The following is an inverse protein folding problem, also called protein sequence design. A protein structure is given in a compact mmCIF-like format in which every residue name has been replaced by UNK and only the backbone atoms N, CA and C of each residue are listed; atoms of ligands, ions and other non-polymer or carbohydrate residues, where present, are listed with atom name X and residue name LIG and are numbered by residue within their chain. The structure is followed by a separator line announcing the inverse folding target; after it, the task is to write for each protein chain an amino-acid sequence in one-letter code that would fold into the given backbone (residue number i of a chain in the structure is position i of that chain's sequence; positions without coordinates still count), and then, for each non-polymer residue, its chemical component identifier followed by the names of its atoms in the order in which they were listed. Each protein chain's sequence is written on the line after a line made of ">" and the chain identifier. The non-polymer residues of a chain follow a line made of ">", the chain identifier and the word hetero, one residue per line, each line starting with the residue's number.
data_IF_766183800152
#
_entry.id   IF_766183800152
#
_cell.length_a   1.000
_cell.length_b   1.000
_cell.length_c   1.000
_cell.angle_alpha   90.00
_cell.angle_beta   90.00
_cell.angle_gamma   90.00
#
_symmetry.space_group_name_H-M   'P 1'
#
loop_
_entity.id
_entity.type
_entity.pdbx_description
1 polymer ?
#
# COMPACT_ATOMS: atom_id res chain seq x y z
N UNK A 1 16.78 -13.96 -2.99
CA UNK A 1 16.28 -14.91 -1.97
C UNK A 1 15.16 -14.82 -1.65
N UNK A 2 13.98 -15.88 -1.62
CA UNK A 2 12.51 -15.69 -1.42
C UNK A 2 12.10 -15.82 -0.31
N UNK A 3 11.25 -14.78 -0.19
CA UNK A 3 10.58 -14.64 0.94
C UNK A 3 9.60 -15.49 1.34
N UNK A 4 9.04 -16.57 0.63
CA UNK A 4 7.76 -17.31 0.97
C UNK A 4 8.50 -18.46 1.51
N UNK A 5 9.58 -18.22 2.63
CA UNK A 5 9.84 -19.78 3.64
C UNK A 5 9.65 -19.22 4.90
N UNK A 6 9.20 -18.17 5.17
CA UNK A 6 8.63 -17.58 6.53
C UNK A 6 7.57 -18.28 6.98
N UNK A 7 7.40 -18.89 8.39
CA UNK A 7 6.37 -19.39 8.92
C UNK A 7 5.91 -19.19 10.11
N UNK A 8 5.05 -18.59 10.19
CA UNK A 8 4.26 -18.65 11.58
C UNK A 8 2.83 -18.84 11.97
N UNK A 9 2.90 -19.30 13.69
CA UNK A 9 1.13 -19.48 13.07
C UNK A 9 0.60 -18.58 13.76
N UNK A 10 0.54 -17.67 13.98
CA UNK A 10 0.17 -15.68 14.14
C UNK A 10 -0.06 -15.27 13.04
N UNK A 11 1.11 -15.23 11.80
CA UNK A 11 0.52 -14.32 10.40
C UNK A 11 0.65 -15.15 9.49
N UNK A 12 -0.35 -14.90 8.71
CA UNK A 12 -1.07 -15.27 7.79
C UNK A 12 -0.29 -14.94 6.31
N UNK A 13 0.69 -15.16 5.76
CA UNK A 13 0.99 -14.51 4.31
C UNK A 13 0.46 -14.50 2.99
N UNK A 14 0.05 -13.64 2.24
CA UNK A 14 -0.95 -13.71 1.23
C UNK A 14 0.15 -12.60 0.30
N UNK A 15 0.88 -13.52 -0.70
CA UNK A 15 1.09 -12.97 -1.98
C UNK A 15 0.58 -12.65 -2.99
N UNK A 16 0.91 -11.54 -3.68
CA UNK A 16 0.10 -11.10 -5.10
C UNK A 16 0.63 -12.07 -5.70
N UNK A 17 -0.13 -12.35 -7.08
CA UNK A 17 0.40 -12.93 -8.43
C UNK A 17 0.79 -11.39 -9.31
N UNK A 18 0.67 -10.77 -9.07
CA UNK A 18 1.08 -9.52 -9.98
C UNK A 18 2.64 -8.75 -9.72
N UNK A 19 3.15 -8.59 -10.46
CA UNK A 19 4.23 -7.80 -10.47
C UNK A 19 4.57 -6.38 -9.77
N UNK A 20 4.17 -6.54 -8.10
CA UNK A 20 3.89 -5.22 -7.39
C UNK A 20 5.90 -4.58 -7.05
N UNK A 21 6.55 -4.74 -7.60
CA UNK A 21 7.70 -4.44 -7.57
C UNK A 21 7.67 -3.10 -8.44
N UNK A 22 6.72 -2.96 -9.28
CA UNK A 22 7.08 -1.80 -10.36
C UNK A 22 5.30 -1.01 -9.91
N UNK A 23 6.03 0.34 -9.76
CA UNK A 23 5.02 1.34 -8.93
C UNK A 23 3.72 1.43 -9.56
N UNK A 24 3.70 1.47 -11.36
CA UNK A 24 2.03 1.53 -11.93
C UNK A 24 1.16 0.06 -11.77
N UNK A 25 2.49 -1.16 -11.84
CA UNK A 25 1.37 -2.12 -11.34
C UNK A 25 0.78 -2.38 -9.70
N UNK A 26 1.61 -2.13 -9.06
CA UNK A 26 1.48 -2.25 -7.26
C UNK A 26 0.29 -0.94 -7.41
N UNK A 27 0.12 0.57 -7.68
CA UNK A 27 -0.71 1.28 -7.36
C UNK A 27 -2.31 0.34 -8.24
N UNK A 28 -2.27 -0.06 -9.51
CA UNK A 28 -3.47 -0.85 -9.87
C UNK A 28 -3.86 -2.12 -9.20
N UNK A 29 -2.80 -2.75 -8.56
CA UNK A 29 -3.24 -4.13 -7.69
C UNK A 29 -3.87 -3.32 -6.24
N UNK A 30 -3.70 -2.59 -5.78
CA UNK A 30 -3.87 -1.65 -4.15
C UNK A 30 -5.44 -1.31 -4.88
N UNK A 31 -5.74 -0.43 -5.52
CA UNK A 31 -6.33 -0.10 -5.79
C UNK A 31 -7.97 -1.20 -6.76
N UNK A 32 -7.78 -2.36 -7.34
CA UNK A 32 -8.57 -2.82 -7.76
C UNK A 32 -8.45 -4.68 -7.30
N UNK A 33 -7.37 -4.97 -6.73
CA UNK A 33 -7.36 -6.28 -6.20
C UNK A 33 -7.22 -6.31 -4.62
N UNK A 34 -6.46 -5.14 -4.17
CA UNK A 34 -6.58 -5.35 -2.78
C UNK A 34 -8.02 -5.21 -1.96
N UNK A 35 -9.02 -4.38 -2.52
CA UNK A 35 -9.91 -4.06 -1.69
C UNK A 35 -11.08 -5.69 -1.59
N UNK A 36 -10.43 -6.69 -3.14
CA UNK A 36 -11.54 -7.62 -3.14
C UNK A 36 -10.72 -8.88 -2.22
N UNK A 37 -9.70 -8.70 -2.38
CA UNK A 37 -9.13 -9.66 -1.29
C UNK A 37 -9.27 -9.49 0.29
N UNK A 38 -9.15 -8.45 0.70
CA UNK A 38 -9.42 -7.87 2.20
C UNK A 38 -10.87 -8.23 2.20
N UNK A 39 -12.09 -7.62 1.77
CA UNK A 39 -13.08 -8.32 1.66
C UNK A 39 -13.70 -9.94 1.90
N UNK A 40 -12.77 -10.93 1.09
CA UNK A 40 -12.72 -12.12 1.15
C UNK A 40 -11.96 -12.67 2.00
N UNK A 41 -11.00 -11.60 2.82
CA UNK A 41 -10.48 -12.77 3.54
C UNK A 41 -11.01 -12.16 5.60
N UNK A 42 -11.83 -11.31 4.95
CA UNK A 42 -12.80 -10.75 6.38
C UNK A 42 -11.79 -9.93 7.58
N UNK A 43 -10.65 -8.96 6.74
CA UNK A 43 -10.03 -8.20 7.52
C UNK A 43 -10.92 -6.92 7.51
N UNK A 44 -10.88 -6.71 9.18
CA UNK A 44 -11.32 -5.69 9.81
C UNK A 44 -10.40 -4.13 10.07
N UNK A 45 -8.97 -4.64 9.62
CA UNK A 45 -8.31 -3.16 9.81
C UNK A 45 -7.20 -3.48 8.37
N UNK A 46 -7.22 -2.17 7.55
CA UNK A 46 -6.22 -2.60 6.76
C UNK A 46 -4.95 -1.50 7.68
N UNK A 47 -3.91 -2.13 7.45
CA UNK A 47 -2.19 -0.75 8.05
C UNK A 47 -1.69 -0.34 6.70
N UNK A 48 -2.02 0.41 5.61
CA UNK A 48 -0.98 0.65 5.11
C UNK A 48 0.10 1.57 5.31
N UNK A 49 1.29 0.15 4.67
CA UNK A 49 2.58 0.85 5.58
C UNK A 49 3.28 1.83 4.56
N UNK A 50 2.71 2.17 3.09
CA UNK A 50 3.63 2.51 1.90
C UNK A 50 3.05 4.20 1.52
N UNK A 51 3.12 5.25 2.74
CA UNK A 51 2.51 6.31 2.51
C UNK A 51 0.99 6.78 2.10
N UNK A 52 0.45 5.40 1.45
CA UNK A 52 -0.53 5.69 0.70
C UNK A 52 -1.58 4.58 0.65
N UNK A 53 -2.88 4.93 1.46
CA UNK A 53 -4.23 4.05 1.21
C UNK A 53 -4.90 3.57 0.14
N UNK A 54 -5.62 2.86 -0.06
CA UNK A 54 -6.28 2.76 -1.46
C UNK A 54 -7.92 3.57 -1.13
N UNK A 55 -8.01 3.95 -2.69
CA UNK A 55 -9.22 5.09 -1.91
C UNK A 55 -10.53 4.50 -2.04
N UNK A 56 -10.69 3.18 -1.84
CA UNK A 56 -12.12 2.14 -1.82
C UNK A 56 -11.10 0.74 -0.88
N UNK A 57 -11.84 1.00 0.34
CA UNK A 57 -11.63 0.16 1.09
C UNK A 57 -12.93 -0.47 1.67
N UNK A 58 -13.11 -2.11 1.76
CA UNK A 58 -14.43 -2.74 2.61
C UNK A 58 -14.18 -2.35 3.98
N UNK A 59 -13.13 -1.95 4.52
CA UNK A 59 -12.87 -1.46 5.92
C UNK A 59 -12.41 -0.33 6.47
N UNK A 60 -12.08 -0.32 7.83
CA UNK A 60 -11.12 0.90 8.29
C UNK A 60 -9.80 1.02 7.91
N UNK A 61 -9.20 1.94 7.64
CA UNK A 61 -7.57 1.67 7.49
C UNK A 61 -6.64 2.80 7.89
N UNK A 62 -5.57 2.58 8.89
CA UNK A 62 -4.50 3.76 8.88
C UNK A 62 -3.49 3.67 7.86
N UNK A 63 -2.56 4.76 8.10
CA UNK A 63 -1.80 4.78 7.06
C UNK A 63 -0.35 4.97 8.34
N UNK A 64 0.92 4.77 7.84
CA UNK A 64 1.88 5.47 8.69
C UNK A 64 2.70 6.10 7.62
N UNK A 65 2.96 7.82 8.36
CA UNK A 65 3.71 8.55 7.28
C UNK A 65 5.30 8.05 8.00
N UNK A 66 6.32 7.97 7.38
CA UNK A 66 7.38 7.89 8.18
C UNK A 66 8.43 9.21 8.19
N UNK A 67 8.09 10.20 7.24
CA UNK A 67 8.90 11.33 6.97
C UNK A 67 7.61 12.33 6.07
N UNK A 68 7.80 13.64 6.41
CA UNK A 68 7.19 14.61 5.30
C UNK A 68 8.18 15.30 4.49
N UNK A 69 9.49 14.18 4.15
CA UNK A 69 10.37 15.18 3.40
C UNK A 69 9.48 15.57 1.85
N UNK A 70 8.22 14.98 1.43
CA UNK A 70 7.91 15.31 0.03
C UNK A 70 7.13 16.33 -0.15
N UNK A 71 6.55 16.70 1.37
CA UNK A 71 5.58 18.14 1.60
C UNK A 71 7.07 19.52 1.89
N UNK A 72 7.89 19.21 2.80
CA UNK A 72 8.51 19.87 2.72
C UNK A 72 9.89 20.26 1.86
N UNK A 73 10.61 19.28 0.96
CA UNK A 73 11.26 19.81 -0.30
C UNK A 73 10.73 18.78 -1.53
N UNK A 74 9.52 19.84 -2.16
CA UNK A 74 9.12 19.28 -3.41
C UNK A 74 10.05 19.30 -4.28
N UNK A 75 10.73 20.08 -4.50
CA UNK A 75 12.22 20.26 -5.46
C UNK A 75 13.14 18.81 -5.63
N UNK A 76 13.53 17.87 -5.03
CA UNK A 76 13.82 16.96 -4.67
C UNK A 76 13.31 15.55 -5.00
N UNK A 77 12.08 15.51 -5.05
CA UNK A 77 11.25 14.61 -5.88
C UNK A 77 10.57 14.35 -7.27
N UNK A 78 10.74 13.57 -7.97
CA UNK A 78 10.49 13.36 -9.24
C UNK A 78 8.57 13.59 -9.02
N UNK A 79 8.28 15.25 -10.22
CA UNK A 79 7.00 15.13 -10.18
C UNK A 79 5.98 14.24 -9.82
N UNK A 80 6.40 13.23 -10.80
CA UNK A 80 5.42 11.77 -10.45
C UNK A 80 5.26 11.07 -8.76
N UNK A 81 6.33 11.00 -8.15
CA UNK A 81 6.19 10.51 -6.87
C UNK A 81 5.68 11.53 -5.96
N UNK A 82 5.65 12.95 -6.49
CA UNK A 82 5.25 14.13 -5.27
C UNK A 82 3.60 13.54 -5.50
N UNK A 83 3.11 13.76 -7.50
CA UNK A 83 1.61 13.09 -6.91
C UNK A 83 1.08 12.19 -6.50
N UNK A 84 1.94 10.65 -6.61
CA UNK A 84 1.17 10.31 -5.97
C UNK A 84 1.22 9.39 -4.43
N UNK A 85 2.19 10.26 -3.77
CA UNK A 85 2.47 10.65 -2.27
C UNK A 85 1.11 11.86 -1.82
N UNK A 86 1.27 12.87 -2.37
CA UNK A 86 0.22 13.87 -2.30
C UNK A 86 -1.42 13.85 -2.96
N UNK A 87 -1.67 12.91 -3.07
CA UNK A 87 -2.93 12.03 -3.89
C UNK A 87 -3.90 10.93 -2.35
N UNK A 88 -2.31 9.88 -2.37
CA UNK A 88 -2.71 8.58 -1.48
C UNK A 88 -2.24 8.51 -0.07
N UNK A 89 -1.76 9.80 0.44
CA UNK A 89 -2.00 10.37 1.62
C UNK A 89 -3.35 10.55 2.30
N UNK A 90 -3.76 9.94 2.99
CA UNK A 90 -5.15 9.90 3.78
C UNK A 90 -4.73 11.28 4.42
N UNK A 91 -5.13 13.04 4.26
CA UNK A 91 -5.20 14.03 5.07
C UNK A 91 -6.39 14.30 5.16
#
# INVERSE_FOLDING_TARGET
>A
MGDRRFEDERLRLQYSRWPTHRPAVRILWEQLVQPVALHQTEVDLLHAMAFAGPLVTPCPFVVTIYDLSFYHYPEAFRPWNRWYLSIFTAL
#
